data_IF_279809426912
#
_entry.id   IF_279809426912
#
_cell.length_a   1.000
_cell.length_b   1.000
_cell.length_c   1.000
_cell.angle_alpha   90.00
_cell.angle_beta   90.00
_cell.angle_gamma   90.00
#
_symmetry.space_group_name_H-M   'P 1'
#
loop_
_entity.id
_entity.type
_entity.pdbx_description
1 polymer ?
#
# COMPACT_ATOMS: atom_id res chain seq x y z
N UNK A 1 6.57 16.18 -0.76
CA UNK A 1 6.94 14.60 -0.61
C UNK A 1 5.22 15.10 -0.19
N UNK A 2 4.71 14.65 -1.28
CA UNK A 2 2.89 14.45 -0.93
C UNK A 2 2.51 12.84 -0.53
N UNK A 3 2.62 12.49 0.76
CA UNK A 3 2.08 11.57 1.79
C UNK A 3 0.88 11.44 1.08
N UNK A 4 -0.09 11.44 0.42
CA UNK A 4 -1.70 11.02 0.48
C UNK A 4 -2.30 10.21 0.72
N UNK A 5 -2.09 9.76 1.87
CA UNK A 5 -3.24 8.59 2.70
C UNK A 5 -4.24 8.84 2.51
N UNK A 6 -5.14 8.32 1.13
CA UNK A 6 -6.37 8.65 0.96
C UNK A 6 -7.39 7.55 0.60
N UNK A 7 -7.73 6.56 1.88
CA UNK A 7 -8.68 5.77 2.13
C UNK A 7 -9.74 6.62 2.37
N UNK A 8 -9.70 8.26 2.48
CA UNK A 8 -10.79 8.76 2.88
C UNK A 8 -11.73 8.34 2.11
N UNK A 9 -13.05 7.65 2.83
CA UNK A 9 -14.24 8.01 2.04
C UNK A 9 -14.68 9.62 2.85
N UNK A 10 -14.02 10.17 2.27
CA UNK A 10 -14.79 11.57 2.65
C UNK A 10 -16.14 11.45 2.24
N UNK A 11 -17.03 11.53 3.61
CA UNK A 11 -18.41 11.75 3.27
C UNK A 11 -18.14 13.52 3.19
N UNK A 12 -18.22 13.86 1.83
CA UNK A 12 -18.62 14.76 1.64
C UNK A 12 -19.54 15.37 1.74
N UNK A 13 -20.16 16.49 3.00
CA UNK A 13 -21.17 17.05 3.00
C UNK A 13 -21.64 17.47 1.27
N UNK A 14 -22.58 17.21 1.61
CA UNK A 14 -23.78 17.33 -0.31
C UNK A 14 -23.65 18.83 -0.70
N UNK A 15 -22.23 19.33 -1.41
CA UNK A 15 -22.29 20.55 -2.33
C UNK A 15 -22.51 19.14 -3.61
N UNK A 16 -23.57 19.15 -4.01
CA UNK A 16 -23.82 18.79 -5.33
C UNK A 16 -23.70 19.41 -5.73
N UNK A 17 -22.80 18.62 -7.20
CA UNK A 17 -21.95 20.20 -7.83
C UNK A 17 -23.18 20.52 -9.11
N UNK A 18 -23.37 21.36 -9.31
CA UNK A 18 -24.53 21.71 -10.62
C UNK A 18 -24.43 21.95 -11.57
N UNK A 19 -24.39 20.93 -12.35
CA UNK A 19 -23.81 20.99 -13.91
C UNK A 19 -25.05 21.52 -14.71
N UNK A 20 -26.33 21.74 -14.55
CA UNK A 20 -26.50 23.15 -15.10
C UNK A 20 -26.65 24.58 -15.37
N UNK A 21 -25.26 24.90 -14.92
CA UNK A 21 -24.56 25.82 -14.87
C UNK A 21 -23.36 25.84 -16.54
N UNK A 22 -23.17 24.86 -16.79
CA UNK A 22 -22.43 24.61 -17.80
C UNK A 22 -23.34 24.55 -19.26
N UNK A 23 -22.88 25.90 -19.74
CA UNK A 23 -23.69 25.79 -21.35
C UNK A 23 -22.33 24.72 -22.25
N UNK A 24 -22.94 23.73 -22.95
CA UNK A 24 -22.29 22.65 -23.14
C UNK A 24 -22.89 21.93 -24.52
N UNK A 25 -23.14 23.30 -25.16
CA UNK A 25 -24.00 22.62 -26.91
C UNK A 25 -22.67 22.06 -27.91
N UNK A 26 -21.55 22.78 -27.39
CA UNK A 26 -20.17 22.44 -28.55
C UNK A 26 -19.48 21.49 -27.72
N UNK A 27 -19.18 21.71 -26.55
CA UNK A 27 -18.36 20.81 -25.60
C UNK A 27 -18.73 19.49 -24.79
N UNK A 28 -19.66 18.69 -24.74
CA UNK A 28 -20.51 17.85 -24.77
C UNK A 28 -20.82 16.84 -25.89
N UNK A 29 -20.71 15.98 -25.20
CA UNK A 29 -21.41 14.32 -25.73
C UNK A 29 -22.30 13.86 -25.08
N UNK A 30 -23.45 13.96 -25.48
CA UNK A 30 -24.46 13.08 -24.73
C UNK A 30 -24.95 11.59 -25.39
N UNK A 31 -24.73 10.71 -24.57
CA UNK A 31 -25.42 9.21 -24.82
C UNK A 31 -26.43 9.05 -24.10
N UNK A 32 -27.45 8.93 -24.88
CA UNK A 32 -28.59 8.75 -24.07
C UNK A 32 -28.88 7.10 -24.54
N UNK A 33 -29.86 6.87 -23.30
CA UNK A 33 -30.32 5.52 -22.77
C UNK A 33 -31.75 5.53 -22.37
N UNK A 34 -32.51 5.71 -22.49
CA UNK A 34 -33.81 5.94 -22.20
C UNK A 34 -34.53 4.93 -20.90
N UNK A 35 -33.96 3.78 -21.61
CA UNK A 35 -33.80 2.14 -20.04
C UNK A 35 -33.05 2.43 -19.55
N UNK A 36 -32.12 3.28 -18.76
CA UNK A 36 -30.91 3.34 -17.83
C UNK A 36 -31.83 3.91 -16.78
N UNK A 37 -31.00 2.91 -15.43
CA UNK A 37 -31.16 3.78 -14.24
C UNK A 37 -30.23 4.51 -13.46
N UNK A 38 -29.54 4.64 -14.35
CA UNK A 38 -28.19 5.46 -13.86
C UNK A 38 -27.81 6.44 -15.14
N UNK A 39 -27.64 7.38 -14.53
CA UNK A 39 -27.07 8.59 -15.29
C UNK A 39 -25.80 9.48 -14.53
N UNK A 40 -24.95 9.61 -15.35
CA UNK A 40 -23.43 9.91 -15.49
C UNK A 40 -23.40 11.20 -15.97
N UNK A 41 -23.19 12.22 -14.87
CA UNK A 41 -22.47 13.56 -15.76
C UNK A 41 -21.24 13.31 -15.60
N UNK A 42 -19.93 13.76 -16.46
CA UNK A 42 -18.60 13.88 -16.43
C UNK A 42 -17.75 14.84 -17.33
N UNK A 43 -17.10 15.71 -16.30
CA UNK A 43 -16.85 17.07 -17.10
C UNK A 43 -15.24 16.47 -16.86
N UNK A 44 -14.64 16.31 -18.16
CA UNK A 44 -13.03 15.59 -18.33
C UNK A 44 -12.31 16.83 -18.79
N UNK A 45 -10.97 17.31 -18.28
CA UNK A 45 -9.89 17.85 -19.43
C UNK A 45 -9.06 16.30 -20.22
N UNK A 46 -9.57 16.78 -21.73
CA UNK A 46 -8.77 15.64 -22.25
C UNK A 46 -7.62 15.72 -22.19
N UNK A 47 -6.99 16.97 -21.89
CA UNK A 47 -5.10 17.06 -21.57
C UNK A 47 -4.61 16.65 -20.16
N UNK A 48 -5.68 16.60 -19.44
CA UNK A 48 -4.73 15.91 -18.10
C UNK A 48 -4.74 14.56 -17.40
N UNK A 49 -3.54 13.98 -17.20
CA UNK A 49 -3.51 12.63 -16.49
C UNK A 49 -4.74 11.80 -16.47
N UNK A 50 -5.35 12.68 -15.06
CA UNK A 50 -6.93 12.30 -14.77
C UNK A 50 -7.97 11.93 -16.11
N UNK A 51 -7.95 12.35 -16.80
CA UNK A 51 -8.79 12.54 -18.21
C UNK A 51 -8.26 11.05 -18.94
N UNK A 52 -6.98 10.76 -18.92
CA UNK A 52 -6.65 9.74 -19.56
C UNK A 52 -7.12 8.14 -18.71
N UNK A 53 -7.20 8.46 -17.69
CA UNK A 53 -7.91 7.34 -16.76
C UNK A 53 -9.25 7.26 -16.90
N UNK A 54 -9.88 8.34 -16.65
CA UNK A 54 -11.59 8.28 -16.50
C UNK A 54 -12.01 7.84 -17.47
N UNK A 55 -11.25 8.66 -18.85
CA UNK A 55 -11.81 8.66 -20.56
C UNK A 55 -12.27 7.01 -20.46
N UNK A 56 -10.82 5.90 -20.13
CA UNK A 56 -10.79 4.15 -19.85
C UNK A 56 -11.96 3.97 -18.70
N UNK A 57 -12.05 4.21 -17.64
CA UNK A 57 -13.15 3.72 -16.92
C UNK A 57 -14.80 3.79 -17.62
N UNK A 58 -14.60 5.19 -18.05
CA UNK A 58 -16.09 5.48 -18.30
C UNK A 58 -16.41 5.03 -19.46
N UNK A 59 -15.30 4.42 -20.74
CA UNK A 59 -16.04 3.50 -21.69
C UNK A 59 -15.86 1.92 -21.24
N UNK A 60 -15.12 1.81 -20.04
CA UNK A 60 -15.77 0.46 -19.63
C UNK A 60 -17.35 0.26 -18.52
N UNK A 61 -17.74 1.23 -18.12
CA UNK A 61 -19.16 1.31 -17.65
C UNK A 61 -19.86 1.76 -18.63
N UNK A 62 -19.89 2.21 -19.64
CA UNK A 62 -20.90 2.53 -20.59
C UNK A 62 -20.61 0.91 -21.55
N UNK A 63 -20.01 0.06 -21.04
CA UNK A 63 -19.82 -1.54 -21.74
C UNK A 63 -20.91 -2.19 -20.83
N UNK A 64 -20.30 -2.38 -19.43
CA UNK A 64 -20.55 -3.26 -18.59
C UNK A 64 -22.73 -2.55 -17.80
N UNK A 65 -22.73 -1.28 -18.05
CA UNK A 65 -24.18 -0.86 -17.54
C UNK A 65 -24.78 -0.39 -18.33
N UNK A 66 -24.17 0.37 -19.38
CA UNK A 66 -24.83 1.21 -20.52
C UNK A 66 -26.12 2.20 -19.71
N UNK A 67 -24.90 3.34 -19.18
CA UNK A 67 -25.86 4.23 -18.69
C UNK A 67 -26.19 5.35 -19.44
N UNK A 68 -27.06 6.28 -19.14
CA UNK A 68 -27.14 7.64 -19.92
C UNK A 68 -25.95 8.70 -19.46
N UNK A 69 -25.30 8.91 -20.07
CA UNK A 69 -24.01 10.00 -20.33
C UNK A 69 -24.25 11.01 -20.91
N UNK A 70 -23.13 12.08 -20.54
CA UNK A 70 -23.04 13.28 -20.73
C UNK A 70 -21.91 13.75 -19.91
N UNK A 71 -20.63 13.91 -21.36
CA UNK A 71 -19.29 14.15 -21.20
C UNK A 71 -19.08 15.68 -21.71
N UNK A 72 -18.54 16.44 -20.58
CA UNK A 72 -18.53 17.07 -20.94
C UNK A 72 -16.79 17.87 -21.21
N UNK A 73 -16.17 18.50 -21.79
CA UNK A 73 -14.89 18.52 -22.28
C UNK A 73 -14.61 20.02 -21.96
N UNK A 74 -13.92 20.10 -20.66
CA UNK A 74 -13.15 21.53 -20.42
C UNK A 74 -11.85 21.24 -20.12
N UNK A 75 -11.19 21.79 -21.20
CA UNK A 75 -9.56 22.05 -20.94
C UNK A 75 -9.05 23.03 -20.35
N UNK A 76 -8.05 23.23 -19.91
CA UNK A 76 -7.58 24.24 -19.58
C UNK A 76 -6.82 25.43 -20.84
N UNK A 77 -7.50 26.63 -20.92
CA UNK A 77 -7.09 27.68 -22.10
C UNK A 77 -5.75 27.88 -22.18
N UNK A 78 -4.90 27.66 -20.73
CA UNK A 78 -3.24 28.20 -21.06
C UNK A 78 -2.40 27.17 -20.74
N UNK A 79 -1.40 26.04 -21.80
CA UNK A 79 -0.50 25.25 -21.36
C UNK A 79 0.72 26.03 -21.25
N UNK A 80 1.53 25.98 -20.32
CA UNK A 80 3.08 25.87 -20.59
C UNK A 80 3.90 25.35 -21.03
N UNK A 81 3.42 23.88 -20.72
CA UNK A 81 4.26 22.83 -21.38
C UNK A 81 3.28 21.88 -21.89
N UNK A 82 4.12 20.56 -22.34
CA UNK A 82 3.08 19.65 -23.20
C UNK A 82 2.41 18.95 -22.28
N UNK A 83 1.22 18.70 -22.28
CA UNK A 83 0.61 18.55 -20.53
C UNK A 83 0.20 17.22 -20.43
N UNK A 84 0.26 16.26 -21.78
CA UNK A 84 0.49 14.44 -21.82
C UNK A 84 2.25 14.03 -22.10
N UNK A 85 2.91 13.67 -20.95
CA UNK A 85 4.17 13.11 -21.41
C UNK A 85 4.10 11.51 -21.01
N UNK A 86 3.33 11.22 -20.93
CA UNK A 86 3.36 9.45 -21.13
C UNK A 86 2.17 9.05 -21.77
N UNK A 87 2.39 7.72 -22.50
CA UNK A 87 1.23 6.68 -23.09
C UNK A 87 0.62 5.80 -22.19
N UNK A 88 -0.92 5.78 -22.26
CA UNK A 88 -1.25 5.25 -21.11
C UNK A 88 -2.07 4.16 -21.76
N UNK A 89 -2.60 3.60 -21.03
CA UNK A 89 -3.18 1.84 -21.15
C UNK A 89 -4.20 1.62 -20.25
N UNK A 90 -5.34 1.88 -19.97
CA UNK A 90 -6.19 0.75 -18.53
C UNK A 90 -6.64 -0.40 -18.75
N UNK A 91 -6.40 -0.92 -18.16
CA UNK A 91 -6.36 -2.96 -18.29
C UNK A 91 -7.63 -2.98 -17.25
N UNK A 92 -8.76 -3.82 -17.82
CA UNK A 92 -9.91 -4.27 -16.98
C UNK A 92 -9.82 -5.66 -17.64
N UNK A 93 -9.66 -6.84 -16.66
CA UNK A 93 -10.31 -8.15 -17.28
C UNK A 93 -11.48 -8.22 -18.40
N UNK A 94 -11.89 -8.57 -19.19
CA UNK A 94 -12.78 -9.10 -20.54
C UNK A 94 -12.71 -10.30 -20.45
N UNK A 95 -14.24 -11.16 -20.83
CA UNK A 95 -14.51 -12.30 -21.87
C UNK A 95 -13.67 -12.71 -22.12
N UNK A 96 -12.96 -12.25 -23.03
CA UNK A 96 -12.39 -12.16 -24.23
C UNK A 96 -10.54 -12.43 -23.98
N UNK A 97 -10.12 -12.47 -22.60
CA UNK A 97 -9.14 -12.64 -21.84
C UNK A 97 -9.05 -13.92 -21.66
N UNK A 98 -10.24 -14.85 -21.20
CA UNK A 98 -10.72 -16.21 -21.10
C UNK A 98 -10.56 -17.39 -22.67
N UNK A 99 -9.86 -18.06 -22.04
CA UNK A 99 -10.03 -19.41 -23.32
C UNK A 99 -11.41 -19.97 -23.51
N UNK A 100 -12.17 -20.18 -24.57
CA UNK A 100 -13.66 -20.34 -24.76
C UNK A 100 -13.08 -22.00 -24.40
N UNK A 101 -11.64 -22.72 -24.53
CA UNK A 101 -11.89 -24.25 -25.02
C UNK A 101 -11.20 -24.87 -23.83
N UNK A 102 -10.06 -23.83 -22.98
CA UNK A 102 -9.66 -24.48 -21.76
C UNK A 102 -9.73 -23.61 -20.76
N UNK A 103 -9.19 -24.11 -19.68
CA UNK A 103 -8.84 -22.96 -18.27
C UNK A 103 -7.66 -22.09 -18.38
N UNK A 104 -7.03 -21.84 -19.67
CA UNK A 104 -5.90 -20.70 -19.78
C UNK A 104 -6.88 -19.37 -19.77
N UNK A 105 -5.96 -18.48 -19.26
CA UNK A 105 -6.48 -17.04 -19.03
C UNK A 105 -5.39 -16.48 -19.57
N UNK A 106 -5.62 -15.82 -21.03
CA UNK A 106 -4.25 -15.24 -21.74
C UNK A 106 -4.46 -13.47 -21.00
N UNK A 107 -4.59 -13.31 -19.67
CA UNK A 107 -5.09 -12.14 -19.11
C UNK A 107 -4.85 -10.82 -19.38
N UNK A 108 -5.54 -10.28 -18.69
CA UNK A 108 -5.93 -8.29 -19.03
C UNK A 108 -4.28 -8.04 -19.37
N UNK A 109 -4.17 -8.15 -20.36
CA UNK A 109 -2.60 -7.14 -20.94
C UNK A 109 -2.83 -5.66 -21.48
N UNK A 110 -1.45 -4.87 -21.44
CA UNK A 110 -1.39 -4.09 -21.57
C UNK A 110 -0.64 -4.14 -22.77
N UNK A 111 -1.10 -3.72 -24.09
CA UNK A 111 -0.36 -3.23 -25.48
C UNK A 111 -0.20 -2.72 -25.83
N UNK A 112 1.07 -1.94 -26.04
CA UNK A 112 1.46 -0.81 -26.95
C UNK A 112 1.97 -0.82 -28.15
N UNK A 113 0.99 -0.61 -29.66
CA UNK A 113 1.79 -1.11 -30.68
C UNK A 113 2.47 0.59 -30.82
N UNK A 114 3.33 0.64 -31.99
CA UNK A 114 4.10 1.74 -32.78
C UNK A 114 4.80 2.77 -31.90
N UNK A 115 4.93 2.22 -30.99
CA UNK A 115 6.15 2.97 -29.92
C UNK A 115 7.27 4.13 -29.93
N UNK A 116 8.04 5.05 -30.07
CA UNK A 116 8.75 5.39 -30.07
C UNK A 116 10.34 4.66 -29.68
N UNK A 117 10.90 4.46 -31.05
CA UNK A 117 12.52 3.68 -31.03
C UNK A 117 13.31 4.19 -30.52
N UNK A 118 13.39 5.54 -30.60
CA UNK A 118 14.78 6.52 -30.36
C UNK A 118 14.54 7.14 -28.82
N UNK A 119 13.18 7.09 -28.15
CA UNK A 119 12.97 7.75 -26.81
C UNK A 119 13.15 6.63 -26.22
N UNK A 120 14.02 7.05 -24.31
CA UNK A 120 13.95 6.30 -23.44
C UNK A 120 12.67 6.43 -23.06
N UNK A 121 12.01 5.67 -22.40
CA UNK A 121 10.36 5.13 -22.14
C UNK A 121 11.16 4.90 -20.57
N UNK A 122 10.14 4.74 -19.99
CA UNK A 122 10.15 4.39 -18.46
C UNK A 122 8.59 3.23 -18.12
N UNK A 123 8.82 2.15 -17.50
CA UNK A 123 7.26 1.37 -17.57
C UNK A 123 6.68 1.76 -15.93
N UNK A 124 5.58 2.34 -15.86
CA UNK A 124 5.72 2.54 -14.80
C UNK A 124 4.15 1.79 -14.73
N UNK A 125 3.69 1.38 -13.71
CA UNK A 125 1.84 0.62 -13.42
C UNK A 125 1.11 1.79 -12.21
N UNK A 126 0.29 2.50 -13.25
CA UNK A 126 -1.01 3.19 -12.07
C UNK A 126 -1.63 1.46 -11.83
N UNK A 127 -1.23 1.66 -10.17
CA UNK A 127 -2.62 0.72 -9.49
C UNK A 127 -3.05 1.26 -8.50
N UNK A 128 -4.10 0.38 -7.61
CA UNK A 128 -4.75 0.57 -6.57
C UNK A 128 -3.44 0.72 -5.49
N UNK A 129 -3.29 2.06 -4.42
CA UNK A 129 -2.50 2.03 -3.47
C UNK A 129 -2.03 1.30 -2.64
N UNK A 130 -3.30 -0.13 -2.69
CA UNK A 130 -2.73 -1.08 -1.22
C UNK A 130 -2.95 -2.14 -1.96
N UNK A 131 -1.96 -2.15 -3.31
CA UNK A 131 -1.44 -3.34 -4.31
C UNK A 131 -0.06 -3.10 -4.07
N UNK A 132 0.87 -4.14 -3.78
CA UNK A 132 2.29 -4.46 -3.50
C UNK A 132 2.23 -5.24 -4.92
N UNK A 133 2.91 -4.68 -6.18
CA UNK A 133 3.24 -5.35 -7.13
C UNK A 133 5.10 -5.71 -7.48
N UNK A 134 4.87 -7.01 -7.60
CA UNK A 134 6.58 -7.04 -8.44
C UNK A 134 7.04 -7.57 -9.52
N UNK A 135 7.89 -7.08 -10.13
CA UNK A 135 7.97 -7.82 -11.51
C UNK A 135 8.42 -9.29 -11.64
N UNK A 136 8.07 -10.44 -12.05
CA UNK A 136 7.84 -11.49 -11.82
C UNK A 136 9.02 -11.94 -13.36
N UNK A 137 9.00 -11.24 -14.74
CA UNK A 137 9.67 -11.52 -15.77
C UNK A 137 9.84 -10.32 -16.63
N UNK A 138 11.20 -9.88 -15.68
CA UNK A 138 11.23 -8.60 -16.86
C UNK A 138 13.14 -9.07 -17.49
N UNK A 139 12.96 -8.86 -19.06
CA UNK A 139 14.45 -9.32 -19.16
C UNK A 139 15.28 -7.95 -19.11
N UNK A 140 14.52 -6.90 -19.42
CA UNK A 140 15.07 -5.93 -19.92
C UNK A 140 14.57 -4.46 -18.61
N UNK A 141 15.95 -3.65 -18.34
CA UNK A 141 15.47 -2.55 -17.24
C UNK A 141 14.42 -1.58 -17.84
N UNK A 142 13.47 -1.68 -16.53
CA UNK A 142 12.30 -1.47 -17.15
C UNK A 142 11.95 0.30 -16.75
N UNK A 143 13.20 1.32 -16.34
CA UNK A 143 13.38 2.55 -16.29
C UNK A 143 13.58 3.11 -17.26
N UNK A 144 14.71 2.33 -18.16
CA UNK A 144 15.30 2.75 -19.21
C UNK A 144 15.45 2.03 -20.49
N UNK A 145 13.77 2.16 -20.84
CA UNK A 145 13.70 1.52 -22.17
C UNK A 145 13.82 2.23 -23.52
N UNK A 146 15.05 1.81 -24.40
CA UNK A 146 15.05 1.98 -25.37
C UNK A 146 15.06 1.18 -26.35
N UNK A 147 13.74 1.41 -27.36
CA UNK A 147 13.38 -0.10 -28.43
C UNK A 147 14.25 -0.74 -28.87
N UNK A 148 15.36 0.85 -29.95
CA UNK A 148 15.39 0.55 -30.63
C UNK A 148 16.99 -0.38 -30.48
N UNK A 149 17.32 -0.93 -29.09
CA UNK A 149 18.16 -1.55 -28.47
C UNK A 149 17.70 -2.87 -28.17
N UNK A 150 16.32 -3.20 -28.51
CA UNK A 150 15.94 -4.76 -28.88
C UNK A 150 16.53 -5.76 -30.03
N UNK A 151 17.35 -5.12 -30.75
CA UNK A 151 17.94 -5.79 -31.75
C UNK A 151 16.97 -6.49 -32.79
N UNK A 152 17.07 -7.55 -32.61
CA UNK A 152 15.99 -8.78 -33.47
C UNK A 152 15.03 -9.10 -32.78
N UNK A 153 14.39 -8.86 -31.50
CA UNK A 153 13.47 -9.02 -30.51
C UNK A 153 12.26 -7.72 -31.09
N UNK A 154 11.02 -7.93 -31.57
CA UNK A 154 9.73 -6.97 -32.22
C UNK A 154 9.60 -6.27 -30.71
N UNK A 155 9.66 -7.24 -29.47
CA UNK A 155 8.29 -6.86 -28.46
C UNK A 155 8.95 -6.79 -27.10
N UNK A 156 9.43 -5.76 -26.32
CA UNK A 156 9.58 -6.08 -25.03
C UNK A 156 8.13 -6.48 -24.38
N UNK A 157 8.50 -7.68 -23.02
CA UNK A 157 7.40 -8.05 -22.28
C UNK A 157 8.09 -8.09 -21.19
N UNK A 158 7.18 -7.49 -20.53
CA UNK A 158 7.21 -7.58 -18.69
C UNK A 158 6.06 -7.89 -18.01
N UNK A 159 5.78 -8.95 -16.60
CA UNK A 159 5.06 -9.51 -16.18
C UNK A 159 5.46 -9.43 -14.97
N UNK A 160 3.76 -8.71 -13.90
CA UNK A 160 3.89 -8.42 -12.20
C UNK A 160 2.94 -9.25 -12.03
N UNK A 161 3.07 -9.48 -10.87
CA UNK A 161 2.54 -9.87 -9.84
C UNK A 161 2.13 -9.34 -8.99
N UNK A 162 0.54 -9.57 -8.06
CA UNK A 162 0.22 -8.65 -7.00
C UNK A 162 0.72 -9.36 -5.84
N UNK A 163 2.27 -9.43 -5.50
CA UNK A 163 2.63 -9.90 -4.27
C UNK A 163 1.82 -9.58 -2.61
N UNK A 164 1.53 -8.77 -2.72
CA UNK A 164 0.47 -8.83 -1.07
C UNK A 164 -0.35 -7.29 -1.40
N UNK A 165 -1.41 -7.08 -0.89
CA UNK A 165 -1.84 -5.91 -0.24
C UNK A 165 -1.66 -5.15 0.89
N UNK A 166 -1.31 -3.86 1.11
CA UNK A 166 -1.19 -3.56 2.54
C UNK A 166 -2.15 -3.05 3.11
N UNK A 167 -2.33 -3.77 4.46
CA UNK A 167 -2.82 -3.57 5.49
C UNK A 167 -2.03 -1.95 6.40
N UNK A 168 -3.16 -1.32 6.36
CA UNK A 168 -2.33 -0.10 7.32
C UNK A 168 -3.77 0.31 8.14
N UNK A 169 -2.78 1.04 9.28
CA UNK A 169 -3.86 1.31 10.24
C UNK A 169 -3.36 2.64 11.03
N UNK A 170 -4.06 2.67 12.20
CA UNK A 170 -3.61 4.02 12.93
C UNK A 170 -3.86 3.13 14.64
N UNK A 171 -2.95 3.62 15.47
CA UNK A 171 -2.73 3.27 16.91
C UNK A 171 -2.59 4.67 17.75
N UNK A 172 -4.15 4.37 18.71
CA UNK A 172 -3.96 5.59 19.55
C UNK A 172 -4.12 4.78 20.95
N UNK A 173 -3.45 5.79 22.07
CA UNK A 173 -2.91 5.55 23.67
C UNK A 173 -4.46 6.59 24.08
N UNK A 174 -4.70 6.42 24.77
CA UNK A 174 -5.57 6.62 25.68
C UNK A 174 -5.42 7.84 26.17
N UNK A 175 -5.76 9.48 26.33
CA UNK A 175 -5.55 10.35 26.66
C UNK A 175 -3.94 10.89 26.73
N UNK A 176 -3.06 9.98 25.56
CA UNK A 176 -1.93 10.30 25.41
C UNK A 176 -1.53 10.14 23.42
N UNK A 177 -0.38 10.62 23.55
CA UNK A 177 0.07 10.74 21.64
C UNK A 177 0.13 9.27 21.39
N UNK A 178 0.24 8.41 19.97
CA UNK A 178 0.40 7.51 19.64
C UNK A 178 1.56 6.61 20.04
N UNK A 179 1.38 5.58 20.77
CA UNK A 179 2.51 4.84 21.34
C UNK A 179 3.50 4.66 20.10
N UNK A 180 4.16 5.18 20.13
CA UNK A 180 5.91 4.84 19.10
C UNK A 180 6.67 4.12 19.53
N UNK A 181 7.01 3.04 18.57
CA UNK A 181 7.57 2.18 18.76
C UNK A 181 6.88 1.42 18.94
N UNK A 182 5.67 0.60 19.54
CA UNK A 182 4.99 -0.27 19.63
C UNK A 182 5.21 -1.34 18.57
N UNK A 183 5.27 -2.57 19.13
CA UNK A 183 5.33 -3.82 18.27
C UNK A 183 4.25 -4.49 18.14
N UNK A 184 4.02 -4.65 16.55
CA UNK A 184 2.95 -5.52 16.59
C UNK A 184 3.18 -6.27 15.77
N UNK A 185 2.36 -7.36 16.23
CA UNK A 185 2.73 -8.84 14.96
C UNK A 185 1.22 -9.04 14.63
N UNK A 186 1.42 -9.98 13.20
CA UNK A 186 0.59 -10.42 12.47
C UNK A 186 0.58 -11.61 11.89
N UNK A 187 -0.33 -12.53 12.02
CA UNK A 187 -0.35 -14.22 11.91
C UNK A 187 -1.95 -14.53 11.29
N UNK A 188 -1.77 -16.08 11.00
CA UNK A 188 -3.13 -16.92 10.88
C UNK A 188 -3.04 -17.65 12.48
N UNK A 189 -4.55 -18.27 12.59
CA UNK A 189 -4.75 -19.14 13.86
C UNK A 189 -3.73 -19.97 14.03
N UNK A 190 -3.14 -20.75 12.87
CA UNK A 190 -1.89 -21.74 12.78
C UNK A 190 -0.52 -21.19 13.00
N UNK A 191 -0.01 -19.46 12.21
CA UNK A 191 1.11 -19.41 12.66
C UNK A 191 0.89 -17.86 13.15
N UNK A 192 0.79 -17.76 14.46
CA UNK A 192 0.53 -16.04 14.70
C UNK A 192 1.31 -15.38 14.71
N UNK A 193 2.80 -15.78 14.20
CA UNK A 193 3.61 -14.44 13.92
C UNK A 193 4.39 -15.00 12.66
N UNK A 194 3.64 -14.07 11.76
CA UNK A 194 4.21 -13.64 10.00
C UNK A 194 4.93 -12.83 9.46
N UNK A 195 4.31 -11.91 10.18
CA UNK A 195 4.28 -10.25 9.75
C UNK A 195 4.54 -9.35 10.98
N UNK A 196 5.23 -8.71 11.08
CA UNK A 196 5.88 -7.57 12.45
C UNK A 196 5.98 -6.39 12.11
N UNK A 197 5.68 -5.32 12.53
CA UNK A 197 5.82 -3.68 12.28
C UNK A 197 6.02 -3.13 13.72
N UNK A 198 6.66 -1.53 13.92
CA UNK A 198 5.69 -0.52 14.48
C UNK A 198 5.08 0.22 14.31
N UNK A 199 4.84 1.26 15.52
CA UNK A 199 3.58 1.49 15.36
C UNK A 199 4.71 3.23 15.23
N UNK A 200 4.32 3.96 13.78
CA UNK A 200 5.11 5.40 14.38
C UNK A 200 4.76 6.59 14.91
N UNK A 201 5.28 7.32 15.31
CA UNK A 201 4.95 8.58 15.83
C UNK A 201 3.88 9.28 15.01
N UNK A 202 4.06 9.73 14.06
CA UNK A 202 2.89 10.97 12.76
C UNK A 202 1.34 9.97 13.23
N UNK A 203 0.82 10.13 13.74
CA UNK A 203 -1.05 9.72 13.93
C UNK A 203 -0.52 8.33 13.97
N UNK A 204 0.06 7.30 14.98
CA UNK A 204 0.26 6.38 15.21
C UNK A 204 0.26 5.08 14.32
N UNK A 205 0.83 5.99 12.66
CA UNK A 205 0.56 4.89 11.39
C UNK A 205 1.52 3.62 11.39
N UNK A 206 0.67 2.60 10.66
CA UNK A 206 1.65 1.00 10.95
C UNK A 206 1.02 0.65 9.57
N UNK A 207 1.68 0.09 9.42
CA UNK A 207 1.57 -0.74 7.55
C UNK A 207 2.11 -2.09 7.76
N UNK A 208 1.27 -3.19 7.17
CA UNK A 208 2.06 -4.28 7.29
C UNK A 208 1.55 -5.27 5.32
N UNK A 209 2.69 -6.31 5.36
CA UNK A 209 1.98 -6.91 3.57
C UNK A 209 1.09 -7.83 4.21
N UNK A 210 0.02 -8.07 3.68
CA UNK A 210 -1.12 -9.49 3.94
C UNK A 210 -2.01 -10.05 2.64
N UNK A 211 -2.21 -10.83 2.85
CA UNK A 211 -3.18 -11.82 1.45
C UNK A 211 -4.56 -11.75 1.98
N UNK A 212 -5.51 -12.16 0.73
CA UNK A 212 -6.91 -12.35 1.45
C UNK A 212 -6.85 -13.24 1.90
N UNK A 213 -7.95 -13.47 3.80
CA UNK A 213 -7.97 -14.19 4.19
C UNK A 213 -8.02 -14.11 5.57
N UNK A 214 -8.27 -14.40 6.82
CA UNK A 214 -8.52 -13.61 8.38
C UNK A 214 -7.20 -14.08 9.16
N UNK A 215 -7.06 -12.95 9.49
CA UNK A 215 -5.36 -12.64 10.30
C UNK A 215 -5.85 -12.04 11.50
N UNK A 216 -4.58 -12.51 12.27
CA UNK A 216 -4.89 -11.88 13.75
C UNK A 216 -3.64 -10.74 14.46
N UNK A 217 -4.70 -9.55 14.77
CA UNK A 217 -3.40 -8.57 15.07
C UNK A 217 -3.05 -8.85 16.50
N UNK A 218 -1.40 -8.58 17.20
CA UNK A 218 -1.62 -8.84 18.63
C UNK A 218 -0.21 -8.10 18.80
N UNK A 219 -0.07 -7.31 20.02
CA UNK A 219 1.03 -7.11 20.54
C UNK A 219 2.30 -7.99 20.49
N UNK A 220 3.28 -7.58 20.23
CA UNK A 220 4.47 -8.65 19.71
C UNK A 220 4.82 -8.71 21.24
N UNK A 221 5.33 -10.28 21.79
CA UNK A 221 5.96 -10.39 22.88
C UNK A 221 6.73 -9.73 23.27
N UNK A 222 7.07 -9.25 24.83
CA UNK A 222 7.99 -8.80 25.17
C UNK A 222 7.73 -7.04 25.58
N UNK A 223 8.41 -6.23 25.20
CA UNK A 223 8.30 -4.87 25.98
C UNK A 223 6.33 -4.60 25.70
N UNK A 224 6.31 -4.41 24.50
CA UNK A 224 4.79 -4.16 24.12
C UNK A 224 3.83 -5.20 24.49
N UNK A 225 3.77 -5.89 24.66
CA UNK A 225 3.12 -6.75 25.62
C UNK A 225 2.72 -6.34 27.06
N UNK A 226 3.99 -6.24 27.79
CA UNK A 226 4.43 -6.40 28.93
C UNK A 226 3.56 -4.82 29.38
N UNK A 227 3.89 -3.65 28.36
CA UNK A 227 3.43 -2.49 28.91
C UNK A 227 2.25 -2.26 29.01
N UNK A 228 1.41 -2.74 27.52
CA UNK A 228 0.11 -2.48 27.31
C UNK A 228 -1.14 -3.76 26.63
N UNK A 229 -1.93 -2.85 26.40
CA UNK A 229 -3.09 -4.33 26.30
C UNK A 229 -4.11 -3.56 25.44
N UNK A 230 -4.60 -4.36 24.15
CA UNK A 230 -5.48 -4.02 22.69
C UNK A 230 -6.71 -3.10 23.76
N UNK A 231 -7.38 -2.42 23.32
CA UNK A 231 -9.04 -1.68 23.88
C UNK A 231 -9.72 -2.52 22.66
N UNK A 232 -11.66 -3.28 22.94
CA UNK A 232 -12.00 -3.14 21.98
C UNK A 232 -12.93 -1.79 22.32
N UNK A 233 -13.43 -1.43 20.96
CA UNK A 233 -14.28 -0.38 20.96
C UNK A 233 -15.91 -0.84 21.29
N UNK A 234 -15.47 -2.01 21.85
CA UNK A 234 -17.45 -2.36 21.92
C UNK A 234 -17.67 -2.52 23.95
N UNK A 235 -18.62 -1.79 24.35
CA UNK A 235 -18.82 -1.47 25.51
C UNK A 235 -19.98 -2.49 26.18
N UNK A 236 -18.93 -3.26 25.75
CA UNK A 236 -19.61 -4.76 26.48
C UNK A 236 -19.00 -5.60 27.75
N UNK A 237 -19.46 -5.07 28.82
CA UNK A 237 -19.12 -5.56 30.09
C UNK A 237 -17.78 -7.11 30.10
N UNK A 238 -17.69 -7.99 29.23
CA UNK A 238 -17.14 -9.29 29.39
C UNK A 238 -15.52 -8.99 29.71
N UNK A 239 -15.37 -9.27 30.96
CA UNK A 239 -13.54 -8.97 31.47
C UNK A 239 -12.46 -10.03 30.28
N UNK A 240 -13.30 -10.44 29.76
CA UNK A 240 -12.24 -11.39 28.87
C UNK A 240 -11.77 -9.74 27.30
N UNK A 241 -10.64 -9.06 27.93
CA UNK A 241 -10.15 -8.64 26.96
C UNK A 241 -9.16 -9.47 26.10
N UNK A 242 -9.17 -8.90 24.52
CA UNK A 242 -8.81 -9.97 23.53
C UNK A 242 -7.36 -10.01 23.42
N UNK A 243 -6.67 -11.20 23.64
CA UNK A 243 -5.23 -10.71 23.31
C UNK A 243 -4.64 -10.33 21.70
N UNK A 244 -5.87 -10.32 20.96
CA UNK A 244 -5.56 -10.24 19.25
C UNK A 244 -7.24 -10.04 19.02
N UNK A 245 -7.01 -8.62 17.97
CA UNK A 245 -7.95 -8.09 16.96
C UNK A 245 -7.85 -9.34 15.36
N UNK A 246 -8.88 -9.59 15.63
CA UNK A 246 -9.36 -10.17 14.05
C UNK A 246 -9.82 -9.58 12.97
N UNK A 247 -9.02 -9.08 11.90
CA UNK A 247 -8.78 -8.80 10.18
C UNK A 247 -9.61 -9.82 9.58
N UNK A 248 -10.05 -9.51 8.77
CA UNK A 248 -10.57 -10.09 7.67
C UNK A 248 -10.01 -9.00 6.56
N UNK A 249 -9.64 -9.48 5.57
CA UNK A 249 -9.35 -9.20 4.07
C UNK A 249 -9.70 -10.04 2.89
N UNK A 250 -10.95 -9.45 2.83
CA UNK A 250 -11.89 -9.70 1.30
C UNK A 250 -12.04 -8.71 0.45
N UNK A 251 -11.38 -7.64 0.26
CA UNK A 251 -10.85 -6.75 -0.43
C UNK A 251 -9.82 -5.78 -0.80
N UNK A 252 -10.03 -6.04 -2.22
CA UNK A 252 -8.64 -5.46 -3.17
C UNK A 252 -8.42 -3.68 -2.62
N UNK A 253 -9.67 -3.22 -2.11
CA UNK A 253 -9.17 -1.99 -1.96
C UNK A 253 -8.91 -1.71 -0.50
N UNK A 254 -8.42 -2.93 -0.02
CA UNK A 254 -7.20 -2.59 1.28
C UNK A 254 -8.48 -2.18 2.62
N UNK A 255 -7.83 -2.02 3.84
CA UNK A 255 -8.29 -2.08 4.95
C UNK A 255 -7.51 -1.37 5.49
N UNK A 256 -8.43 0.14 6.24
CA UNK A 256 -7.59 0.61 7.41
C UNK A 256 -8.48 0.21 8.92
N UNK A 257 -7.16 -0.30 9.78
CA UNK A 257 -7.42 -0.09 10.87
C UNK A 257 -7.47 0.70 12.07
N UNK A 258 -8.41 0.95 12.81
CA UNK A 258 -8.31 1.64 14.08
C UNK A 258 -7.70 0.94 15.20
N UNK A 259 -6.73 1.19 15.93
CA UNK A 259 -6.58 0.17 17.08
C UNK A 259 -6.31 0.84 18.33
N UNK A 260 -6.90 0.86 19.57
CA UNK A 260 -6.80 1.47 20.88
C UNK A 260 -5.90 0.84 21.35
N UNK A 261 -5.08 1.44 22.42
CA UNK A 261 -4.32 0.48 23.09
C UNK A 261 -4.28 1.48 24.47
N UNK A 262 -3.66 0.72 25.81
CA UNK A 262 -3.96 0.97 27.12
C UNK A 262 -2.82 0.70 28.08
N UNK A 263 -2.01 1.70 28.81
CA UNK A 263 -0.55 0.97 29.67
C UNK A 263 -1.66 0.12 30.58
N UNK A 264 -1.26 -1.21 31.50
CA UNK A 264 -1.76 -1.79 31.96
C UNK A 264 -1.36 -1.19 33.43
N UNK A 265 -2.10 -1.67 33.93
CA UNK A 265 -1.98 -0.46 35.56
C UNK A 265 -0.80 -1.30 36.37
N UNK A 266 -0.56 -0.17 36.85
CA UNK A 266 1.06 -0.30 37.47
C UNK A 266 1.88 0.59 36.52
N UNK A 267 1.80 0.03 35.20
CA UNK A 267 2.78 0.61 34.07
C UNK A 267 2.75 1.84 32.84
N UNK A 268 1.64 3.00 34.16
CA UNK A 268 1.46 4.09 33.35
C UNK A 268 2.80 4.85 33.11
N UNK A 269 3.20 5.25 34.15
CA UNK A 269 4.65 6.21 33.89
C UNK A 269 5.79 5.50 33.39
N UNK A 270 5.69 4.17 32.98
CA UNK A 270 6.98 3.52 32.49
C UNK A 270 6.83 4.16 30.53
N UNK A 271 8.01 4.27 29.85
CA UNK A 271 8.38 4.65 28.82
C UNK A 271 8.41 3.35 28.21
N UNK A 272 7.61 3.64 26.53
CA UNK A 272 7.84 2.51 25.64
C UNK A 272 9.27 1.95 25.23
N UNK A 273 9.51 3.47 24.80
CA UNK A 273 11.34 3.44 24.17
C UNK A 273 12.10 3.90 25.30
N UNK A 274 13.20 3.22 25.76
CA UNK A 274 14.39 3.71 26.84
C UNK A 274 15.25 4.22 25.94
N UNK A 275 15.41 5.55 26.57
CA UNK A 275 16.74 6.10 26.24
C UNK A 275 18.36 5.82 26.06
N UNK A 276 19.25 5.37 25.19
CA UNK A 276 20.15 5.23 25.56
C UNK A 276 21.09 5.70 26.55
N UNK A 277 20.85 6.44 27.10
CA UNK A 277 21.54 7.16 28.33
C UNK A 277 21.03 6.74 29.52
N UNK A 278 20.32 5.71 29.30
CA UNK A 278 19.70 5.15 30.77
C UNK A 278 20.11 3.61 30.69
N UNK A 279 21.08 3.24 29.79
CA UNK A 279 21.65 1.89 29.73
C UNK A 279 23.40 1.80 30.89
N UNK A 280 23.60 3.22 31.18
CA UNK A 280 24.64 3.03 31.94
C UNK A 280 24.59 3.14 33.26
N UNK A 281 23.37 3.30 34.26
CA UNK A 281 23.06 3.51 35.31
C UNK A 281 22.36 1.72 35.90
N UNK A 282 22.37 0.92 35.03
CA UNK A 282 21.56 -0.28 35.85
C UNK A 282 22.53 -1.64 35.61
N UNK A 283 24.10 -1.27 35.51
CA UNK A 283 24.99 -2.37 35.84
C UNK A 283 25.86 -2.39 37.39
N UNK A 284 25.34 -1.52 37.91
CA UNK A 284 26.08 -1.32 38.93
C UNK A 284 25.36 -1.72 40.76
N UNK A 285 25.13 -3.23 40.67
CA UNK A 285 24.85 -3.73 41.53
C UNK A 285 24.80 -5.32 41.45
N UNK A 286 25.91 -5.71 40.94
CA UNK A 286 26.22 -7.05 41.43
C UNK A 286 27.85 -7.41 41.46
N UNK A 287 27.82 -7.37 42.74
CA UNK A 287 29.36 -7.51 43.57
C UNK A 287 29.24 -9.03 43.89
N UNK A 288 30.08 -9.47 42.98
CA UNK A 288 30.49 -11.01 42.64
C UNK A 288 32.23 -10.89 43.46
N UNK A 289 32.30 -12.04 43.93
CA UNK A 289 34.08 -12.23 44.48
C UNK A 289 35.48 -12.51 43.58
N UNK A 290 36.50 -11.68 44.19
CA UNK A 290 37.68 -11.92 43.54
C UNK A 290 38.46 -13.07 42.51
N UNK A 291 39.18 -13.27 41.82
CA UNK A 291 39.82 -14.83 41.76
C UNK A 291 41.15 -13.89 42.15
N UNK A 292 41.52 -15.11 42.57
CA UNK A 292 43.03 -15.34 43.10
C UNK A 292 43.76 -15.49 41.47
N UNK A 293 45.25 -15.10 41.92
CA UNK A 293 46.41 -14.81 41.01
C UNK A 293 46.89 -16.15 40.28
N UNK A 294 46.81 -16.68 38.81
CA UNK A 294 47.51 -17.62 38.43
C UNK A 294 48.56 -17.20 37.27
N UNK A 295 49.50 -17.96 37.58
CA UNK A 295 50.73 -17.93 36.62
C UNK A 295 50.83 -17.86 34.84
N UNK A 296 51.92 -17.29 34.28
CA UNK A 296 52.01 -16.98 33.37
C UNK A 296 52.65 -18.23 32.41
N UNK A 297 51.90 -18.79 31.25
CA UNK A 297 52.43 -19.95 30.16
C UNK A 297 53.81 -18.83 29.15
N UNK A 298 54.23 -19.53 28.39
CA UNK A 298 55.52 -19.47 27.57
C UNK A 298 54.80 -18.52 26.46
N UNK A 299 55.53 -18.18 25.34
CA UNK A 299 55.12 -17.67 24.08
C UNK A 299 55.53 -19.04 22.90
N UNK A 300 54.54 -18.63 21.87
CA UNK A 300 55.48 -19.93 20.95
C UNK A 300 56.48 -19.41 19.59
N UNK A 301 56.93 -19.75 19.03
CA UNK A 301 58.08 -19.55 18.17
C UNK A 301 57.27 -18.97 16.36
N UNK A 302 58.21 -17.75 15.79
CA UNK A 302 58.00 -17.63 14.79
C UNK A 302 58.65 -19.16 13.78
N UNK A 303 58.04 -19.23 12.82
CA UNK A 303 58.34 -20.26 11.96
C UNK A 303 58.11 -19.49 10.39
N UNK A 304 58.73 -18.75 9.77
CA UNK A 304 59.12 -18.45 8.16
C UNK A 304 60.04 -19.26 7.78
N UNK A 305 59.73 -19.91 6.60
CA UNK A 305 60.79 -20.77 5.77
C UNK A 305 61.41 -22.13 6.20
N UNK A 306 61.41 -22.96 4.86
CA UNK A 306 61.91 -23.02 3.84
C UNK A 306 61.47 -24.49 3.39
N UNK A 307 61.60 -25.13 2.52
CA UNK A 307 61.53 -24.74 1.45
C UNK A 307 60.38 -25.33 0.48
#
# INVERSE_FOLDING_TARGET
>A
MVISSSIAMRDRSSESARFEILSAEYSAVVLNNENSSIHIDAVVDPLSPSGQKLSSLLRVLSKCIQPSMRLVLNPLSSLVDLPLKNYYRYVVPTMDDFSSTDYTVYGPKAFFANMPLSKTLTMNLDVPEPWLLEPVNAIHDLDNILLENLGNIRTLQAEFELEALVLTGHCTEKDHEPPRGLQLILGTKNTPHLVDTLVMANLGYWQMKVFPGVWYLQLAPGRSSDLYILREDKDDGSQDMPSSKRITIDDLRGKLVHLAVVKKKGKEQEKLLVSSDDDDHSQEKKKGPQPEATKPIPKPFDLAHLP
#
